data_IF_713778825425
#
_entry.id   IF_713778825425
#
_cell.length_a   1.000
_cell.length_b   1.000
_cell.length_c   1.000
_cell.angle_alpha   90.00
_cell.angle_beta   90.00
_cell.angle_gamma   90.00
#
_symmetry.space_group_name_H-M   'P 1'
#
loop_
_entity.id
_entity.type
_entity.pdbx_description
1 polymer ?
#
# COMPACT_ATOMS: atom_id res chain seq x y z
N UNK A 1 13.94 -19.13 8.53
CA UNK A 1 13.18 -18.84 9.31
C UNK A 1 12.14 -20.38 9.26
N UNK A 2 11.95 -21.25 9.94
CA UNK A 2 10.96 -21.80 10.31
C UNK A 2 9.79 -21.17 10.61
N UNK A 3 8.85 -21.64 9.20
CA UNK A 3 7.62 -21.20 9.64
C UNK A 3 6.64 -22.58 10.98
N UNK A 4 6.95 -21.58 12.04
CA UNK A 4 6.48 -22.56 12.70
C UNK A 4 4.79 -23.11 12.81
N UNK A 5 4.41 -24.22 12.49
CA UNK A 5 3.16 -24.75 11.71
C UNK A 5 2.37 -24.58 12.76
N UNK A 6 2.37 -23.59 13.34
CA UNK A 6 0.60 -23.25 14.14
C UNK A 6 -0.53 -23.94 13.88
N UNK A 7 -0.59 -24.83 14.53
CA UNK A 7 -1.68 -25.79 14.76
C UNK A 7 -2.85 -25.13 14.58
N UNK A 8 -3.74 -25.17 14.17
CA UNK A 8 -4.72 -25.09 13.77
C UNK A 8 -5.86 -25.45 15.46
N UNK A 9 -6.88 -24.61 15.93
CA UNK A 9 -7.45 -24.86 16.76
C UNK A 9 -8.32 -26.34 16.89
N UNK A 10 -8.60 -26.66 15.98
CA UNK A 10 -9.02 -27.90 14.98
C UNK A 10 -8.62 -29.15 15.23
N UNK A 11 -7.03 -28.86 15.12
CA UNK A 11 -5.78 -30.27 15.57
C UNK A 11 -5.67 -30.14 16.67
N UNK A 12 -5.86 -29.07 17.37
CA UNK A 12 -6.08 -29.48 18.89
C UNK A 12 -7.08 -30.52 19.83
N UNK A 13 -8.46 -29.85 18.70
CA UNK A 13 -9.60 -30.54 19.36
C UNK A 13 -9.76 -32.47 19.07
N UNK A 14 -9.58 -32.76 17.62
CA UNK A 14 -8.46 -33.88 17.54
C UNK A 14 -7.95 -34.38 17.89
N UNK A 15 -6.42 -33.97 18.55
CA UNK A 15 -5.63 -34.40 19.61
C UNK A 15 -6.09 -35.07 20.78
N UNK A 16 -7.25 -34.32 21.06
CA UNK A 16 -8.01 -34.08 22.65
C UNK A 16 -8.67 -35.37 22.63
N UNK A 17 -9.94 -35.30 21.55
CA UNK A 17 -11.10 -36.16 21.66
C UNK A 17 -10.81 -37.66 21.30
N UNK A 18 -10.15 -37.83 20.79
CA UNK A 18 -9.71 -39.31 20.41
C UNK A 18 -9.53 -40.25 21.96
N UNK A 19 -8.31 -39.89 22.46
CA UNK A 19 -8.13 -40.57 23.90
C UNK A 19 -9.25 -40.59 25.25
N UNK A 20 -9.78 -39.49 25.03
CA UNK A 20 -11.35 -39.32 25.81
C UNK A 20 -12.47 -40.48 25.47
N UNK A 21 -12.56 -41.05 24.13
CA UNK A 21 -13.37 -41.62 23.55
C UNK A 21 -12.67 -43.24 24.00
N UNK A 22 -11.28 -43.77 23.84
CA UNK A 22 -11.00 -44.75 24.36
C UNK A 22 -11.46 -45.34 25.44
N UNK A 23 -11.41 -43.93 26.42
CA UNK A 23 -11.56 -43.96 28.17
C UNK A 23 -13.13 -44.29 28.50
N UNK A 24 -13.79 -43.67 27.66
CA UNK A 24 -15.08 -44.11 27.47
C UNK A 24 -15.73 -44.89 27.29
N UNK A 25 -15.12 -45.80 26.43
CA UNK A 25 -15.64 -46.97 25.50
C UNK A 25 -14.71 -48.09 26.22
N UNK A 26 -13.64 -47.82 27.35
CA UNK A 26 -13.34 -48.99 27.81
C UNK A 26 -13.97 -48.61 29.52
N UNK A 27 -13.97 -48.08 29.65
CA UNK A 27 -15.03 -47.41 31.04
C UNK A 27 -16.41 -48.00 31.11
N UNK A 28 -17.25 -48.04 29.99
CA UNK A 28 -18.42 -48.79 29.77
C UNK A 28 -18.21 -49.82 29.70
N UNK A 29 -17.28 -50.76 28.89
CA UNK A 29 -17.26 -52.52 29.06
C UNK A 29 -16.75 -52.97 30.22
N UNK A 30 -15.90 -51.80 31.36
CA UNK A 30 -15.60 -52.55 32.48
C UNK A 30 -16.90 -52.17 33.65
N UNK A 31 -17.71 -51.50 33.42
CA UNK A 31 -18.91 -51.35 34.30
C UNK A 31 -20.06 -52.28 33.90
N UNK A 32 -19.86 -52.49 32.68
CA UNK A 32 -20.88 -53.32 31.97
C UNK A 32 -20.26 -54.96 32.30
N UNK A 33 -19.20 -55.59 33.07
CA UNK A 33 -18.61 -56.44 33.32
C UNK A 33 -19.39 -56.57 34.90
N UNK A 34 -18.61 -55.39 35.71
CA UNK A 34 -18.74 -55.39 37.04
C UNK A 34 -20.30 -55.53 37.46
N UNK A 35 -21.11 -54.97 36.66
CA UNK A 35 -22.82 -55.19 36.59
C UNK A 35 -23.66 -56.56 35.98
N UNK A 36 -22.47 -57.35 35.82
CA UNK A 36 -22.31 -58.83 35.83
C UNK A 36 -23.03 -59.56 34.00
N UNK A 37 -22.56 -58.73 33.00
CA UNK A 37 -22.74 -58.82 31.70
C UNK A 37 -21.94 -59.81 31.16
N UNK A 38 -21.98 -60.84 30.48
CA UNK A 38 -21.20 -61.24 29.75
C UNK A 38 -20.09 -60.91 29.17
N UNK A 39 -18.73 -61.46 29.29
CA UNK A 39 -17.54 -61.03 28.41
C UNK A 39 -17.62 -60.02 26.82
N UNK A 40 -18.66 -61.15 26.26
CA UNK A 40 -19.02 -60.63 25.03
C UNK A 40 -20.08 -59.22 25.07
N UNK A 41 -20.88 -59.20 25.68
CA UNK A 41 -21.70 -58.13 25.68
C UNK A 41 -21.22 -56.54 26.23
N UNK A 42 -20.10 -56.88 27.52
CA UNK A 42 -19.42 -55.83 28.05
C UNK A 42 -18.50 -55.25 26.59
N UNK A 43 -17.64 -56.19 25.71
CA UNK A 43 -17.03 -55.39 24.64
C UNK A 43 -17.96 -55.37 23.70
N UNK A 44 -18.88 -55.69 23.29
CA UNK A 44 -19.75 -55.53 22.28
C UNK A 44 -20.01 -54.03 22.93
N UNK A 45 -20.71 -53.57 23.78
CA UNK A 45 -21.00 -52.17 24.45
C UNK A 45 -19.81 -51.22 23.93
N UNK A 46 -18.84 -51.75 24.63
CA UNK A 46 -17.99 -50.82 24.59
C UNK A 46 -17.23 -50.17 23.07
N UNK A 47 -17.56 -51.78 21.85
CA UNK A 47 -17.08 -51.06 20.85
C UNK A 47 -18.25 -49.93 20.05
N UNK A 48 -19.55 -50.44 20.45
CA UNK A 48 -20.72 -49.48 20.03
C UNK A 48 -20.43 -48.08 20.33
N UNK A 49 -19.71 -47.83 22.04
CA UNK A 49 -19.71 -46.27 21.95
C UNK A 49 -18.72 -46.08 21.52
N UNK A 50 -17.74 -46.22 20.91
CA UNK A 50 -16.72 -46.21 20.25
C UNK A 50 -17.06 -45.78 18.58
N UNK A 51 -18.02 -46.64 17.78
CA UNK A 51 -18.42 -46.90 16.44
C UNK A 51 -18.96 -45.46 16.84
N UNK A 52 -20.57 -45.02 17.62
CA UNK A 52 -21.26 -43.85 17.55
C UNK A 52 -20.19 -42.76 17.42
N UNK A 53 -19.25 -43.16 18.80
CA UNK A 53 -18.41 -41.66 18.96
C UNK A 53 -17.83 -40.71 17.46
N UNK A 54 -18.00 -41.86 16.43
CA UNK A 54 -17.03 -41.62 15.72
C UNK A 54 -17.40 -39.88 14.54
N UNK A 55 -16.73 -38.99 15.17
CA UNK A 55 -17.32 -37.23 14.32
C UNK A 55 -17.16 -37.22 13.10
N UNK A 56 -17.92 -37.84 12.11
CA UNK A 56 -17.72 -38.24 10.64
C UNK A 56 -18.16 -37.18 10.19
N UNK A 57 -19.21 -36.10 10.66
CA UNK A 57 -19.55 -34.82 10.61
C UNK A 57 -19.24 -33.10 11.06
N UNK A 58 -18.05 -34.29 11.69
CA UNK A 58 -16.95 -32.57 12.34
C UNK A 58 -15.78 -32.60 10.87
N UNK A 59 -15.51 -33.92 10.53
CA UNK A 59 -14.51 -34.33 9.37
C UNK A 59 -14.79 -33.26 8.09
N UNK A 60 -15.95 -32.94 7.56
CA UNK A 60 -16.79 -32.15 6.09
C UNK A 60 -16.45 -31.01 6.97
N UNK A 61 -17.23 -30.71 8.28
CA UNK A 61 -17.91 -29.22 8.68
C UNK A 61 -16.76 -28.21 8.60
N UNK A 62 -15.21 -28.60 8.91
CA UNK A 62 -14.27 -27.72 8.50
C UNK A 62 -13.74 -27.30 7.15
N UNK A 63 -13.23 -28.16 6.02
CA UNK A 63 -12.91 -28.08 5.11
C UNK A 63 -14.36 -27.15 3.96
N UNK A 64 -15.74 -27.70 4.26
CA UNK A 64 -16.57 -26.85 4.23
C UNK A 64 -16.91 -24.99 4.45
N UNK A 65 -16.75 -24.86 5.75
CA UNK A 65 -16.47 -23.67 6.42
C UNK A 65 -15.27 -22.90 5.93
N UNK A 66 -14.20 -23.70 5.59
CA UNK A 66 -12.83 -23.01 4.78
C UNK A 66 -13.00 -22.46 3.44
N UNK A 67 -13.98 -23.25 2.70
CA UNK A 67 -14.05 -22.78 1.19
C UNK A 67 -15.14 -22.04 1.39
N UNK A 68 -16.35 -21.79 1.91
CA UNK A 68 -16.91 -20.38 1.89
C UNK A 68 -16.67 -19.60 2.54
N UNK A 69 -15.64 -19.75 3.89
CA UNK A 69 -14.96 -18.13 3.70
C UNK A 69 -14.05 -17.65 2.75
N UNK A 70 -13.37 -18.41 1.96
CA UNK A 70 -12.69 -18.02 1.04
C UNK A 70 -13.59 -17.16 0.14
N UNK A 71 -14.96 -18.43 -0.02
CA UNK A 71 -15.44 -17.89 -0.92
C UNK A 71 -16.14 -16.87 -0.94
N UNK A 72 -16.68 -16.54 0.37
CA UNK A 72 -17.23 -14.76 0.54
C UNK A 72 -16.37 -13.86 0.57
N UNK A 73 -14.99 -14.13 1.12
CA UNK A 73 -13.97 -13.15 1.12
C UNK A 73 -13.59 -12.70 -0.43
N UNK A 74 -13.57 -13.94 -1.31
CA UNK A 74 -13.27 -13.38 -2.49
C UNK A 74 -14.35 -12.49 -3.24
N UNK A 75 -15.54 -12.47 -2.91
CA UNK A 75 -16.80 -11.75 -3.38
C UNK A 75 -16.81 -10.18 -2.97
N UNK A 76 -15.64 -9.86 -1.34
CA UNK A 76 -14.91 -8.82 -1.04
C UNK A 76 -13.93 -8.34 -1.58
N UNK A 77 -13.54 -8.89 -2.42
CA UNK A 77 -12.08 -8.52 -3.22
C UNK A 77 -11.07 -8.94 -2.24
N UNK A 78 -11.25 -10.09 -1.45
CA UNK A 78 -9.77 -10.59 -0.10
C UNK A 78 -9.75 -11.46 -1.18
N UNK A 79 -8.14 -12.18 -1.23
CA UNK A 79 -7.65 -13.13 -2.24
C UNK A 79 -6.80 -13.93 -0.57
N UNK A 80 -7.54 -14.62 -0.51
CA UNK A 80 -6.80 -15.57 1.02
C UNK A 80 -5.64 -16.56 0.37
N UNK A 81 -4.49 -16.38 0.60
CA UNK A 81 -3.67 -17.54 -0.18
C UNK A 81 -3.49 -18.90 0.82
N UNK A 82 -3.23 -18.37 2.16
CA UNK A 82 -3.05 -19.14 3.11
C UNK A 82 -4.10 -18.72 4.61
N UNK A 83 -5.15 -19.94 4.71
CA UNK A 83 -6.21 -19.99 5.50
C UNK A 83 -5.98 -19.70 7.19
N UNK A 84 -4.53 -20.05 7.19
CA UNK A 84 -4.36 -19.98 9.03
C UNK A 84 -3.99 -18.68 9.15
N UNK A 85 -3.01 -17.98 8.22
CA UNK A 85 -3.02 -16.15 8.03
C UNK A 85 -4.21 -15.76 8.14
N UNK A 86 -5.55 -15.81 7.16
CA UNK A 86 -7.00 -15.59 7.57
C UNK A 86 -7.97 -15.74 8.90
N UNK A 87 -7.47 -17.34 9.33
CA UNK A 87 -8.20 -17.26 10.84
C UNK A 87 -7.45 -15.91 11.33
N UNK A 88 -6.05 -15.99 11.89
CA UNK A 88 -5.05 -15.20 12.60
C UNK A 88 -5.54 -13.36 12.32
N UNK A 89 -5.86 -13.27 11.56
CA UNK A 89 -6.51 -12.27 11.33
C UNK A 89 -7.91 -11.59 12.07
N UNK A 90 -8.34 -12.76 12.93
CA UNK A 90 -9.38 -12.20 13.80
C UNK A 90 -8.47 -11.14 15.24
N UNK A 91 -6.95 -11.94 15.43
CA UNK A 91 -6.06 -11.55 16.52
C UNK A 91 -5.39 -10.55 16.65
N UNK A 92 -5.33 -9.50 15.11
CA UNK A 92 -4.62 -8.82 14.85
C UNK A 92 -5.07 -7.60 15.54
N UNK A 93 -3.76 -6.66 16.47
CA UNK A 93 -4.38 -6.01 17.14
C UNK A 93 -3.17 -4.33 16.59
N UNK A 94 -2.65 -4.43 15.54
CA UNK A 94 -1.98 -3.90 15.27
C UNK A 94 -1.70 -3.47 13.44
N UNK A 95 -1.79 -3.09 12.59
CA UNK A 95 -1.93 -2.53 11.11
C UNK A 95 -0.63 -2.07 10.75
N UNK A 96 0.12 -1.87 10.37
CA UNK A 96 1.94 -1.41 9.88
C UNK A 96 1.20 -1.55 8.42
N UNK A 97 0.99 -0.40 7.75
CA UNK A 97 1.06 0.45 6.38
C UNK A 97 2.46 0.16 5.83
N UNK A 98 2.69 0.32 4.97
CA UNK A 98 4.10 0.47 3.41
C UNK A 98 3.01 1.27 2.76
N UNK A 99 3.78 2.62 2.61
CA UNK A 99 3.76 3.98 1.86
C UNK A 99 3.56 3.25 0.58
N UNK A 100 4.83 3.49 -0.40
CA UNK A 100 4.36 3.50 -1.87
C UNK A 100 3.78 2.29 -2.30
N UNK A 101 2.56 2.57 -3.25
CA UNK A 101 1.63 1.30 -3.74
C UNK A 101 0.57 0.92 -2.33
N UNK A 102 0.67 0.99 -1.30
CA UNK A 102 -0.25 0.99 -0.66
C UNK A 102 -1.04 1.83 0.25
N UNK A 103 -0.56 2.86 0.54
CA UNK A 103 -1.29 4.08 0.96
C UNK A 103 -1.37 5.27 -0.09
N UNK A 104 -0.43 5.24 -0.62
CA UNK A 104 -0.24 5.94 -1.80
C UNK A 104 -0.58 5.10 -3.22
N UNK A 105 -0.60 5.76 -4.34
CA UNK A 105 -0.47 4.41 -5.20
C UNK A 105 0.56 4.12 -6.42
N UNK A 106 1.56 4.57 -5.79
CA UNK A 106 2.75 4.33 -5.64
C UNK A 106 3.29 4.84 -7.45
N UNK A 107 2.37 6.11 -7.98
CA UNK A 107 2.82 6.46 -9.35
C UNK A 107 3.31 7.60 -8.83
N UNK A 108 4.57 8.34 -9.42
CA UNK A 108 4.96 10.00 -9.27
C UNK A 108 4.29 10.64 -10.36
N UNK A 109 3.06 11.82 -10.00
CA UNK A 109 2.12 12.38 -10.73
C UNK A 109 2.86 13.96 -10.95
N UNK A 110 2.10 14.27 -11.92
CA UNK A 110 2.45 15.78 -11.63
C UNK A 110 0.94 16.44 -10.58
N UNK A 111 1.16 17.29 -9.74
CA UNK A 111 0.34 17.55 -8.87
C UNK A 111 -0.18 18.87 -9.02
N UNK A 112 0.82 19.71 -8.95
CA UNK A 112 0.83 20.88 -9.08
C UNK A 112 1.44 21.89 -10.52
N UNK A 113 1.00 23.31 -10.77
CA UNK A 113 2.27 23.91 -11.61
C UNK A 113 1.96 25.40 -11.12
N UNK A 114 2.95 25.95 -10.73
CA UNK A 114 2.61 27.15 -10.59
C UNK A 114 3.68 28.17 -11.08
N UNK A 115 3.11 29.00 -11.93
CA UNK A 115 3.69 29.51 -12.98
C UNK A 115 3.58 30.79 -12.68
N UNK A 116 4.62 31.67 -13.01
CA UNK A 116 5.19 33.08 -12.82
C UNK A 116 4.81 34.13 -14.01
N UNK A 117 3.88 35.31 -13.51
CA UNK A 117 4.06 36.15 -14.37
C UNK A 117 5.21 36.65 -14.90
N UNK A 118 5.29 36.67 -16.52
CA UNK A 118 4.25 37.01 -17.48
C UNK A 118 3.42 35.38 -17.87
N UNK A 119 4.21 34.59 -17.88
CA UNK A 119 3.33 33.33 -17.96
C UNK A 119 2.14 32.44 -17.46
N UNK A 120 1.12 31.86 -17.68
CA UNK A 120 0.43 31.08 -17.24
C UNK A 120 0.36 29.56 -17.00
N UNK A 121 -0.15 29.01 -16.22
CA UNK A 121 -0.15 27.59 -16.33
C UNK A 121 -0.22 26.90 -17.52
N UNK A 122 -0.78 27.33 -18.54
CA UNK A 122 -1.14 26.27 -20.21
C UNK A 122 0.29 26.46 -20.93
N UNK A 123 0.54 27.96 -20.68
CA UNK A 123 2.14 28.08 -21.87
C UNK A 123 2.99 27.89 -20.77
N UNK A 124 3.11 27.49 -19.78
CA UNK A 124 4.22 26.98 -19.17
C UNK A 124 4.66 25.52 -19.41
N UNK A 125 3.30 25.10 -19.17
CA UNK A 125 2.95 23.66 -19.50
C UNK A 125 3.20 23.14 -20.96
N UNK A 126 2.80 23.77 -21.70
CA UNK A 126 3.23 23.48 -23.34
C UNK A 126 4.55 23.77 -23.54
N UNK A 127 5.56 24.45 -23.39
CA UNK A 127 6.85 25.10 -23.40
C UNK A 127 7.65 23.79 -22.51
N UNK A 128 7.32 23.56 -21.59
CA UNK A 128 7.63 21.84 -20.67
C UNK A 128 7.22 21.06 -21.33
N UNK A 129 6.16 20.65 -21.86
CA UNK A 129 6.16 19.45 -22.84
C UNK A 129 6.94 19.54 -23.76
N UNK A 130 7.05 20.43 -24.92
CA UNK A 130 7.84 20.92 -25.57
C UNK A 130 9.57 20.45 -25.72
N UNK A 131 9.87 20.49 -24.44
CA UNK A 131 11.53 20.18 -24.08
C UNK A 131 11.36 18.84 -23.83
N UNK A 132 10.38 18.40 -23.24
CA UNK A 132 10.20 17.24 -23.09
C UNK A 132 10.10 16.08 -23.23
N UNK A 133 9.39 15.96 -24.93
CA UNK A 133 8.97 15.49 -25.74
C UNK A 133 9.71 14.04 -26.19
N UNK A 134 11.24 14.40 -26.06
CA UNK A 134 11.62 13.71 -26.71
C UNK A 134 12.98 12.71 -25.21
N UNK A 135 11.94 13.20 -23.79
CA UNK A 135 12.88 12.73 -22.56
C UNK A 135 12.24 11.07 -22.27
N UNK A 136 13.34 10.36 -21.96
CA UNK A 136 13.27 9.24 -21.65
C UNK A 136 12.99 9.27 -20.02
N UNK A 137 13.11 9.97 -19.37
CA UNK A 137 13.30 10.71 -17.61
C UNK A 137 11.40 10.51 -17.48
N UNK A 138 11.87 9.71 -16.04
CA UNK A 138 9.86 9.82 -15.15
C UNK A 138 9.49 11.19 -15.34
N UNK A 139 9.93 12.11 -14.97
CA UNK A 139 9.46 13.63 -15.26
C UNK A 139 8.93 13.77 -16.66
N UNK A 140 9.76 13.88 -17.56
CA UNK A 140 8.77 13.84 -18.94
C UNK A 140 8.16 12.90 -19.64
N UNK A 141 8.19 11.84 -19.19
CA UNK A 141 6.98 11.05 -19.35
C UNK A 141 5.54 11.43 -19.03
N UNK A 142 5.80 12.05 -17.91
CA UNK A 142 4.62 12.24 -16.70
C UNK A 142 4.15 13.86 -17.39
N UNK A 143 4.81 14.49 -17.52
CA UNK A 143 4.54 15.51 -18.39
C UNK A 143 3.64 15.49 -19.83
N UNK A 144 4.62 14.52 -20.47
CA UNK A 144 3.94 14.07 -21.57
C UNK A 144 2.50 13.01 -21.73
N UNK A 145 2.40 12.39 -20.73
CA UNK A 145 1.18 11.47 -20.15
C UNK A 145 0.05 12.66 -19.60
N UNK A 146 0.25 13.88 -19.10
CA UNK A 146 -0.53 15.04 -18.41
C UNK A 146 -1.16 15.45 -19.81
N UNK A 147 -0.07 16.15 -20.48
CA UNK A 147 -0.55 16.92 -21.56
C UNK A 147 -1.68 16.25 -22.41
N UNK A 148 -1.55 15.37 -22.89
CA UNK A 148 -2.04 14.36 -24.07
C UNK A 148 -3.54 14.37 -23.11
N UNK A 149 -3.32 14.01 -21.62
CA UNK A 149 -4.55 13.76 -20.72
C UNK A 149 -5.45 15.46 -21.03
N UNK A 150 -4.78 16.25 -21.16
CA UNK A 150 -5.37 18.01 -21.15
C UNK A 150 -5.35 17.86 -21.67
N UNK A 151 -5.51 17.29 -23.24
CA UNK A 151 -5.22 17.89 -24.87
C UNK A 151 -4.97 19.40 -24.95
N UNK A 152 -3.49 19.21 -24.25
CA UNK A 152 -2.33 20.37 -24.67
C UNK A 152 -1.27 20.01 -25.64
N UNK A 153 -1.12 20.89 -26.85
CA UNK A 153 -0.30 20.40 -27.38
C UNK A 153 1.40 20.76 -27.36
N UNK A 154 2.42 19.93 -27.48
CA UNK A 154 3.56 20.51 -26.63
C UNK A 154 4.08 21.77 -28.00
N UNK A 155 4.73 22.55 -27.24
CA UNK A 155 5.29 23.79 -28.06
C UNK A 155 6.29 22.69 -28.87
N UNK A 156 6.10 23.61 -30.19
CA UNK A 156 7.68 23.88 -31.12
C UNK A 156 8.85 23.85 -30.83
N UNK A 157 9.54 23.17 -29.65
CA UNK A 157 11.02 23.40 -29.26
C UNK A 157 12.02 22.84 -29.64
N UNK A 158 13.16 23.98 -30.30
CA UNK A 158 14.33 23.49 -31.14
C UNK A 158 15.53 23.45 -30.40
N UNK A 159 16.52 22.42 -30.70
CA UNK A 159 18.14 22.68 -30.33
C UNK A 159 17.77 21.69 -28.49
N UNK A 160 16.90 21.38 -28.25
CA UNK A 160 16.76 20.47 -27.18
C UNK A 160 18.31 19.33 -26.80
N UNK A 161 18.85 20.41 -25.53
CA UNK A 161 19.75 19.43 -25.16
C UNK A 161 19.49 18.99 -23.39
N UNK A 162 20.20 17.52 -23.09
CA UNK A 162 20.06 17.41 -22.03
C UNK A 162 21.05 17.47 -21.03
N UNK A 163 20.72 18.23 -19.74
CA UNK A 163 22.36 18.77 -19.26
C UNK A 163 22.26 17.77 -18.06
N UNK A 164 22.96 18.01 -17.22
CA UNK A 164 23.12 17.26 -16.06
C UNK A 164 22.17 18.32 -14.84
N UNK A 165 21.29 17.10 -14.53
CA UNK A 165 19.78 17.76 -13.74
C UNK A 165 18.87 18.87 -14.13
N UNK A 166 19.33 19.05 -15.87
CA UNK A 166 18.16 19.57 -16.58
C UNK A 166 18.15 19.26 -17.85
N UNK A 167 17.25 20.36 -18.85
CA UNK A 167 16.93 20.15 -19.89
C UNK A 167 16.78 21.18 -20.48
N UNK A 168 17.62 21.69 -21.62
CA UNK A 168 17.67 23.18 -22.24
C UNK A 168 17.17 23.36 -24.26
N UNK A 169 16.43 23.96 -24.37
CA UNK A 169 16.26 24.22 -25.78
C UNK A 169 15.52 25.63 -26.59
N UNK A 170 15.32 25.93 -27.43
CA UNK A 170 14.59 27.26 -27.61
C UNK A 170 13.54 27.44 -28.06
N UNK A 171 12.52 28.04 -27.76
CA UNK A 171 11.26 28.55 -27.95
C UNK A 171 11.28 30.04 -28.09
N UNK A 172 10.35 30.27 -29.25
CA UNK A 172 9.83 31.62 -29.83
C UNK A 172 11.48 32.76 -29.67
N UNK A 173 12.46 31.85 -30.01
CA UNK A 173 13.92 32.34 -29.95
C UNK A 173 14.48 32.65 -28.58
N UNK A 174 13.90 32.20 -27.62
CA UNK A 174 14.61 32.59 -26.63
C UNK A 174 15.12 31.19 -25.57
N UNK A 175 15.93 31.35 -24.85
CA UNK A 175 16.16 30.08 -24.10
C UNK A 175 15.21 29.85 -23.09
N UNK A 176 14.73 28.41 -23.03
CA UNK A 176 14.31 27.81 -21.76
C UNK A 176 14.74 26.81 -21.57
N UNK A 177 14.88 26.28 -20.33
CA UNK A 177 15.31 25.69 -19.19
C UNK A 177 14.34 24.46 -18.48
N UNK A 178 14.22 23.27 -17.99
CA UNK A 178 13.96 23.13 -16.89
C UNK A 178 14.24 21.95 -16.39
N UNK A 179 14.32 21.67 -14.93
CA UNK A 179 15.44 20.99 -14.44
C UNK A 179 15.73 21.03 -12.66
N UNK A 180 16.35 21.17 -11.86
CA UNK A 180 16.51 21.18 -10.80
C UNK A 180 16.54 22.68 -10.36
N UNK A 181 16.28 22.91 -9.19
CA UNK A 181 16.61 23.46 -8.27
C UNK A 181 18.34 24.49 -8.84
N UNK A 182 19.26 23.66 -8.62
CA UNK A 182 20.48 23.88 -8.86
C UNK A 182 21.18 23.95 -10.17
N UNK A 183 20.27 23.15 -11.03
CA UNK A 183 19.66 23.68 -12.70
C UNK A 183 19.67 25.31 -12.95
N UNK A 184 18.89 25.73 -12.03
CA UNK A 184 18.57 26.89 -12.35
C UNK A 184 19.04 28.06 -11.84
N UNK A 185 19.90 27.77 -10.75
CA UNK A 185 20.35 28.63 -9.81
C UNK A 185 20.19 30.06 -10.03
N UNK A 186 21.45 30.33 -10.89
CA UNK A 186 21.64 31.41 -11.69
C UNK A 186 20.34 32.47 -11.71
N UNK A 187 19.32 31.29 -12.29
CA UNK A 187 18.04 32.38 -12.60
C UNK A 187 16.81 32.82 -11.60
N UNK A 188 16.90 31.52 -10.23
CA UNK A 188 16.12 31.51 -9.47
C UNK A 188 16.61 32.05 -8.16
N UNK A 189 17.99 32.14 -7.69
CA UNK A 189 18.67 32.96 -6.77
C UNK A 189 18.11 34.25 -6.17
N UNK A 190 17.97 34.90 -7.79
CA UNK A 190 17.15 36.61 -7.14
C UNK A 190 15.82 36.73 -7.05
N UNK A 191 15.03 35.92 -7.50
CA UNK A 191 13.60 35.72 -7.96
C UNK A 191 12.78 35.43 -6.36
N UNK A 192 12.31 36.37 -5.43
CA UNK A 192 11.58 36.35 -4.35
C UNK A 192 10.11 36.26 -5.01
N UNK A 193 9.84 35.28 -4.31
CA UNK A 193 8.15 34.59 -5.51
C UNK A 193 7.07 35.87 -4.61
N UNK A 194 6.71 36.80 -5.51
CA UNK A 194 5.85 37.76 -5.06
C UNK A 194 4.78 36.96 -4.13
N UNK A 195 4.50 38.21 -3.04
CA UNK A 195 4.10 37.53 -1.95
C UNK A 195 2.39 37.16 -2.01
N UNK A 196 2.33 36.54 -2.80
CA UNK A 196 0.39 36.13 -3.03
C UNK A 196 0.03 34.83 -3.46
N UNK A 197 1.14 34.20 -4.18
CA UNK A 197 1.39 32.51 -3.83
C UNK A 197 1.74 31.97 -2.89
N UNK A 198 0.83 31.97 -2.05
CA UNK A 198 1.24 31.10 -0.72
C UNK A 198 1.64 30.22 -0.40
N UNK A 199 2.77 30.50 0.71
CA UNK A 199 4.20 30.23 0.54
C UNK A 199 4.47 28.58 -0.25
N UNK A 200 5.32 28.83 -1.41
CA UNK A 200 6.17 27.39 -1.56
C UNK A 200 7.15 26.90 -0.18
N UNK A 201 5.90 26.37 0.16
CA UNK A 201 6.61 25.48 1.94
C UNK A 201 7.14 23.98 0.89
N UNK A 202 8.37 24.08 0.55
CA UNK A 202 8.40 22.97 0.11
C UNK A 202 8.26 21.77 1.17
N UNK A 203 6.90 21.01 0.84
CA UNK A 203 7.31 19.84 1.39
C UNK A 203 7.28 18.62 1.13
N UNK A 204 8.07 18.02 2.49
CA UNK A 204 9.35 16.81 2.02
C UNK A 204 8.34 15.89 1.10
N UNK A 205 7.13 15.95 0.82
CA UNK A 205 6.49 14.51 0.18
C UNK A 205 6.64 15.15 -1.61
N UNK A 206 6.93 16.36 -1.52
CA UNK A 206 6.99 16.63 -3.26
C UNK A 206 8.45 16.93 -3.35
N UNK A 207 8.93 16.86 -5.21
CA UNK A 207 9.65 16.82 -5.74
C UNK A 207 9.41 18.41 -6.27
N UNK A 208 10.36 19.48 -6.58
CA UNK A 208 9.84 20.91 -7.22
C UNK A 208 10.86 20.71 -8.54
N UNK A 209 10.28 20.71 -9.31
CA UNK A 209 11.20 21.18 -11.39
C UNK A 209 10.93 22.56 -11.44
N UNK A 210 11.62 22.89 -11.89
CA UNK A 210 12.23 24.71 -11.72
C UNK A 210 12.21 24.79 -13.42
N UNK A 211 11.59 25.83 -14.11
CA UNK A 211 11.26 25.71 -15.39
C UNK A 211 12.03 28.01 -15.48
N UNK A 212 12.72 28.15 -16.22
CA UNK A 212 12.98 29.49 -16.62
C UNK A 212 12.50 29.75 -18.41
N UNK A 213 12.70 30.90 -18.92
CA UNK A 213 11.96 31.10 -19.95
C UNK A 213 12.91 32.99 -19.92
N UNK A 214 14.19 33.16 -21.09
CA UNK A 214 14.67 34.33 -21.30
C UNK A 214 15.41 35.05 -20.38
N UNK A 215 16.08 33.68 -19.37
CA UNK A 215 16.55 33.74 -17.72
C UNK A 215 15.62 34.67 -17.14
N UNK A 216 14.26 34.53 -16.94
CA UNK A 216 13.32 34.76 -16.09
C UNK A 216 12.68 33.73 -15.29
N UNK A 217 12.18 33.10 -14.17
CA UNK A 217 11.53 32.44 -13.83
C UNK A 217 10.42 32.01 -14.54
N UNK A 218 9.56 31.27 -15.05
CA UNK A 218 8.10 31.08 -15.71
C UNK A 218 7.70 29.78 -14.76
N UNK A 219 7.75 29.10 -14.28
CA UNK A 219 6.92 27.99 -13.20
C UNK A 219 7.56 27.06 -12.77
N UNK A 220 7.21 26.64 -11.63
CA UNK A 220 7.66 25.07 -10.89
C UNK A 220 6.58 23.98 -11.30
N UNK A 221 7.51 22.99 -11.42
CA UNK A 221 5.98 21.81 -11.80
C UNK A 221 6.72 21.34 -10.46
N UNK A 222 5.15 20.60 -9.46
CA UNK A 222 5.37 19.85 -8.23
C UNK A 222 5.10 18.39 -8.62
N UNK A 223 5.94 17.50 -8.48
CA UNK A 223 5.09 15.88 -8.57
C UNK A 223 5.74 15.51 -7.33
N UNK A 224 4.69 14.33 -7.15
CA UNK A 224 4.91 13.73 -5.76
C UNK A 224 3.73 12.41 -5.62
N UNK A 225 3.28 11.41 -5.13
CA UNK A 225 2.93 10.18 -4.83
C UNK A 225 1.63 10.68 -4.48
N UNK A 226 0.61 10.22 -5.21
CA UNK A 226 -0.87 10.97 -4.64
C UNK A 226 -1.15 10.00 -3.89
N UNK A 227 -1.98 10.02 -2.66
CA UNK A 227 -2.52 9.11 -1.59
C UNK A 227 -3.49 8.57 -1.97
N UNK A 228 -3.96 7.04 -2.13
CA UNK A 228 -4.83 6.36 -2.63
C UNK A 228 -6.46 6.63 -2.14
N UNK A 229 -7.46 6.83 -3.10
CA UNK A 229 -8.68 7.06 -2.79
C UNK A 229 -9.06 6.01 -1.42
N UNK A 230 -9.79 6.38 -0.58
CA UNK A 230 -10.05 5.84 1.00
C UNK A 230 -9.25 5.73 1.42
N UNK A 231 -7.88 5.76 1.70
CA UNK A 231 -6.67 5.31 2.45
C UNK A 231 -7.12 5.95 3.65
N UNK A 232 -7.24 7.38 3.54
CA UNK A 232 -7.78 7.92 5.09
C UNK A 232 -8.48 7.40 6.12
N UNK A 233 -9.64 7.59 5.41
CA UNK A 233 -10.63 6.28 5.68
C UNK A 233 -11.01 5.30 6.28
N UNK A 234 -9.81 4.66 5.50
CA UNK A 234 -9.69 3.10 5.72
C UNK A 234 -9.04 3.46 7.38
N UNK A 235 -8.11 4.16 7.71
CA UNK A 235 -7.21 4.43 8.75
C UNK A 235 -8.05 4.64 10.00
N UNK A 236 -9.09 5.86 9.75
CA UNK A 236 -9.97 6.16 10.53
C UNK A 236 -11.04 5.42 11.34
N UNK A 237 -11.40 4.57 10.33
CA UNK A 237 -11.93 3.12 10.44
C UNK A 237 -11.28 2.13 11.40
N UNK A 238 -9.87 1.73 11.12
CA UNK A 238 -9.04 0.78 11.84
C UNK A 238 -8.87 1.82 13.05
N UNK A 239 -8.23 3.04 13.61
CA UNK A 239 -8.39 3.58 14.20
C UNK A 239 -9.71 3.46 15.43
N UNK A 240 -10.47 3.82 14.97
CA UNK A 240 -12.10 3.87 15.61
C UNK A 240 -12.63 2.56 15.86
N UNK A 241 -11.88 1.33 15.29
CA UNK A 241 -11.97 -0.45 15.93
C UNK A 241 -10.93 -0.61 16.92
N UNK A 242 -9.74 0.34 17.33
CA UNK A 242 -9.46 0.24 18.24
C UNK A 242 -7.70 -0.37 17.89
N UNK A 243 -7.32 -0.45 16.49
CA UNK A 243 -5.92 -0.93 16.22
C UNK A 243 -4.97 -0.15 16.28
N UNK A 244 -3.59 -0.27 16.35
CA UNK A 244 -2.88 0.42 16.24
C UNK A 244 -2.03 0.30 15.13
N UNK A 245 -2.02 1.67 14.91
CA UNK A 245 -1.55 1.78 12.76
C UNK A 245 -0.20 2.41 12.96
N UNK A 246 0.42 2.26 11.95
CA UNK A 246 1.82 2.59 12.16
C UNK A 246 2.17 3.16 10.61
N UNK A 247 3.31 3.61 10.20
CA UNK A 247 3.48 3.86 8.54
C UNK A 247 5.40 3.69 7.93
N UNK A 248 5.11 2.32 7.49
CA UNK A 248 6.98 2.17 7.35
C UNK A 248 6.96 2.22 6.11
N UNK A 249 7.96 3.15 5.32
CA UNK A 249 8.89 2.97 4.19
C UNK A 249 10.35 3.12 4.45
N UNK A 250 10.96 3.00 3.40
CA UNK A 250 12.12 3.12 2.79
C UNK A 250 12.69 4.80 2.62
N UNK A 251 11.46 5.24 2.01
CA UNK A 251 11.68 7.16 1.92
C UNK A 251 12.34 7.81 3.20
N UNK A 252 12.64 8.84 2.94
CA UNK A 252 13.24 9.99 3.95
C UNK A 252 12.03 10.12 5.26
N UNK A 253 12.47 10.20 6.12
CA UNK A 253 11.75 10.22 7.45
C UNK A 253 10.51 11.80 7.63
N UNK A 254 11.28 12.17 6.73
CA UNK A 254 10.14 14.07 6.49
C UNK A 254 9.14 13.39 5.57
N UNK A 255 9.40 12.73 4.33
CA UNK A 255 8.09 12.43 3.65
C UNK A 255 7.34 11.68 4.36
N UNK A 256 7.85 10.51 4.70
CA UNK A 256 7.06 9.54 5.28
C UNK A 256 6.27 10.18 6.74
N UNK A 257 6.52 11.06 7.45
CA UNK A 257 5.17 11.34 8.30
C UNK A 257 5.01 12.82 7.60
N UNK A 258 5.35 13.61 6.52
CA UNK A 258 4.29 14.21 6.09
C UNK A 258 3.11 13.53 5.25
N UNK A 259 3.08 12.09 4.58
CA UNK A 259 2.31 11.83 4.75
C UNK A 259 1.59 11.12 5.94
N UNK A 260 2.30 10.23 6.28
CA UNK A 260 1.20 9.87 7.47
C UNK A 260 0.61 10.91 8.59
N UNK A 261 0.55 11.96 8.48
CA UNK A 261 0.06 13.45 8.77
C UNK A 261 -1.39 13.62 8.11
N UNK A 262 -1.37 13.11 6.91
CA UNK A 262 -2.51 13.83 5.87
C UNK A 262 -3.20 12.40 6.35
N UNK A 263 -3.09 11.27 6.17
CA UNK A 263 -4.24 9.89 6.25
C UNK A 263 -3.97 10.15 7.76
N UNK A 264 -4.21 11.07 8.81
CA UNK A 264 -4.17 10.67 10.31
C UNK A 264 -3.52 9.32 10.92
N UNK A 265 -2.25 9.01 10.93
CA UNK A 265 -1.42 8.37 11.05
C UNK A 265 -0.40 9.18 12.11
N UNK A 266 -0.01 8.72 13.51
CA UNK A 266 0.73 9.14 14.49
C UNK A 266 2.14 8.20 14.36
N UNK A 267 2.36 7.38 14.17
CA UNK A 267 3.45 6.35 14.29
C UNK A 267 3.99 6.27 13.11
N UNK A 268 4.72 6.83 12.94
CA UNK A 268 5.90 7.11 11.18
C UNK A 268 7.38 6.67 11.12
N UNK A 269 7.35 5.90 10.23
CA UNK A 269 8.98 5.34 10.15
C UNK A 269 9.83 5.42 8.84
N UNK A 270 10.28 6.46 8.58
CA UNK A 270 11.12 6.70 7.17
C UNK A 270 12.51 6.09 7.18
N UNK A 271 13.27 5.68 6.05
CA UNK A 271 14.45 5.15 5.74
C UNK A 271 14.82 3.57 6.29
N UNK A 272 13.79 3.21 6.43
CA UNK A 272 13.71 1.54 6.71
C UNK A 272 13.58 0.42 5.53
N UNK A 273 15.30 0.19 5.49
CA UNK A 273 15.09 -0.63 4.55
C UNK A 273 15.37 -2.38 4.67
N UNK A 274 14.63 -3.00 3.61
CA UNK A 274 14.95 -4.16 4.18
C UNK A 274 16.02 -4.81 4.16
N UNK A 275 16.13 -5.62 5.55
CA UNK A 275 17.50 -5.67 6.17
C UNK A 275 18.39 -7.10 5.26
#
# INVERSE_FOLDING_TARGET
AEFALIEGKTDVILQWFVPVILVLAAATGIVCRFIGLSLEAAILRAVTVMVISCPCALGIAIPLARVAGISIAGKKGILVRDFNAFEMARRITAVVFDKTGTVTRGHWALQEIIAFAPFDEDRAFEMAAGLEKNSDHFIGREIMRQAQRKNIQPAAVNDIRTEENGVVGHFDGNIIKIGSADFLHDTISDFKPLSGSGHLQREPKYSYVFMSSADQPAAIFVFGDTIRNGAKTTVEKLHNRGFQIALVSGDGNETTRAIAKDIGIHDAYGGRMPN
#
